data_IF_632150598776
#
_entry.id   IF_632150598776
#
_cell.length_a   1.000
_cell.length_b   1.000
_cell.length_c   1.000
_cell.angle_alpha   90.00
_cell.angle_beta   90.00
_cell.angle_gamma   90.00
#
_symmetry.space_group_name_H-M   'P 1'
#
loop_
_entity.id
_entity.type
_entity.pdbx_description
1 polymer ?
#
# COMPACT_ATOMS: atom_id res chain seq x y z
N UNK A 1 -27.62 -9.32 -12.81
CA UNK A 1 -26.23 -9.02 -11.82
C UNK A 1 -26.08 -9.41 -11.02
N UNK A 2 -25.03 -9.79 -10.05
CA UNK A 2 -25.20 -10.16 -9.04
C UNK A 2 -24.31 -8.70 -8.22
N UNK A 3 -25.19 -8.03 -6.56
CA UNK A 3 -25.05 -7.33 -5.97
C UNK A 3 -23.49 -7.18 -5.60
N UNK A 4 -23.35 -6.29 -5.72
CA UNK A 4 -21.64 -5.66 -4.87
C UNK A 4 -21.77 -5.87 -3.11
N UNK A 5 -20.66 -5.97 -2.64
CA UNK A 5 -21.03 -6.58 -1.07
C UNK A 5 -20.03 -5.06 -0.22
N UNK A 6 -19.53 -4.27 -0.71
CA UNK A 6 -18.56 -3.54 -0.49
C UNK A 6 -17.55 -4.10 0.31
N UNK A 7 -16.85 -5.28 -0.34
CA UNK A 7 -15.65 -6.14 0.12
C UNK A 7 -14.78 -5.41 -0.84
N UNK A 8 -13.23 -5.79 -0.04
CA UNK A 8 -11.79 -5.94 -0.81
C UNK A 8 -11.11 -6.71 0.33
N UNK A 9 -10.32 -7.52 -0.91
CA UNK A 9 -9.70 -8.77 -0.11
C UNK A 9 -8.36 -8.25 0.84
N UNK A 10 -8.04 -8.24 1.79
CA UNK A 10 -6.38 -8.07 2.20
C UNK A 10 -5.86 -9.34 2.66
N UNK A 11 -4.42 -9.13 2.38
CA UNK A 11 -3.85 -10.17 3.10
C UNK A 11 -4.40 -9.91 4.57
N UNK A 12 -4.89 -11.37 5.30
CA UNK A 12 -5.62 -11.86 6.32
C UNK A 12 -4.11 -11.78 7.83
N UNK A 13 -4.03 -10.20 7.37
CA UNK A 13 -3.51 -10.10 9.18
C UNK A 13 -3.99 -9.35 10.39
N UNK A 14 -5.49 -9.42 10.17
CA UNK A 14 -6.59 -8.92 11.10
C UNK A 14 -7.16 -10.10 11.26
N UNK A 15 -6.92 -11.07 12.52
CA UNK A 15 -7.36 -11.37 13.38
C UNK A 15 -6.32 -11.76 14.69
N UNK A 16 -5.04 -10.35 15.23
CA UNK A 16 -4.92 -10.27 16.59
C UNK A 16 -5.79 -9.98 17.66
N UNK A 17 -6.17 -10.85 17.87
CA UNK A 17 -7.59 -10.42 19.36
C UNK A 17 -6.70 -10.15 20.20
N UNK A 18 -6.41 -9.06 21.16
CA UNK A 18 -5.04 -8.31 21.98
C UNK A 18 -4.93 -9.31 22.75
N UNK A 19 -5.66 -10.38 23.20
CA UNK A 19 -5.34 -11.76 24.29
C UNK A 19 -4.00 -12.62 23.85
N UNK A 20 -3.29 -12.37 22.09
CA UNK A 20 -2.41 -13.49 22.01
C UNK A 20 -1.39 -12.99 21.82
N UNK A 21 -0.74 -11.64 22.20
CA UNK A 21 0.50 -11.34 22.02
C UNK A 21 2.02 -11.88 23.01
N UNK A 22 1.20 -12.99 23.55
CA UNK A 22 1.80 -13.69 24.48
C UNK A 22 2.52 -15.02 24.30
N UNK A 23 1.71 -15.90 22.98
CA UNK A 23 2.42 -16.98 22.23
C UNK A 23 2.25 -16.95 21.17
N UNK A 24 3.18 -16.88 20.41
CA UNK A 24 3.81 -17.23 18.76
C UNK A 24 5.26 -17.14 18.66
N UNK A 25 5.88 -18.41 19.04
CA UNK A 25 7.22 -18.60 18.70
C UNK A 25 7.55 -18.40 16.87
N UNK A 26 8.63 -17.37 16.88
CA UNK A 26 9.34 -17.55 15.63
C UNK A 26 8.66 -17.77 13.98
N UNK A 27 9.26 -18.07 13.21
CA UNK A 27 10.35 -17.63 12.16
C UNK A 27 9.17 -16.45 10.98
N UNK A 28 8.10 -16.17 11.15
CA UNK A 28 6.55 -16.12 10.38
C UNK A 28 6.48 -14.52 10.09
N UNK A 29 7.57 -13.37 10.11
CA UNK A 29 6.98 -11.95 10.50
C UNK A 29 6.77 -11.28 8.96
N UNK A 30 7.98 -11.66 7.83
CA UNK A 30 7.75 -12.17 6.19
C UNK A 30 6.81 -12.64 6.05
N UNK A 31 6.46 -14.15 6.20
CA UNK A 31 5.33 -14.98 5.72
C UNK A 31 4.10 -13.77 5.85
N UNK A 32 3.79 -13.80 7.44
CA UNK A 32 2.40 -12.96 7.13
C UNK A 32 2.85 -11.58 6.31
N UNK A 33 3.35 -10.87 6.67
CA UNK A 33 3.54 -9.80 5.66
C UNK A 33 3.61 -9.92 4.42
N UNK A 34 3.68 -11.07 3.34
CA UNK A 34 3.58 -11.56 2.05
C UNK A 34 2.56 -12.12 2.04
N UNK A 35 2.32 -13.19 3.08
CA UNK A 35 1.65 -14.63 2.74
C UNK A 35 -0.07 -14.70 2.91
N UNK A 36 -0.84 -15.64 1.86
CA UNK A 36 -1.62 -16.04 1.31
C UNK A 36 -2.91 -16.16 2.30
N UNK A 37 -3.45 -15.36 3.28
CA UNK A 37 -4.28 -15.83 4.15
C UNK A 37 -5.47 -14.64 3.16
N UNK A 38 -6.38 -15.47 3.05
CA UNK A 38 -7.53 -14.77 1.71
C UNK A 38 -8.80 -14.96 2.36
N UNK A 39 -9.07 -13.15 3.01
CA UNK A 39 -10.14 -12.90 3.99
C UNK A 39 -10.52 -11.80 3.02
N UNK A 40 -11.70 -11.79 2.67
CA UNK A 40 -12.60 -10.54 2.06
C UNK A 40 -13.10 -9.55 3.52
N UNK A 41 -12.32 -8.22 3.47
CA UNK A 41 -12.86 -7.26 4.34
C UNK A 41 -13.49 -6.56 3.34
N UNK A 42 -14.36 -5.55 4.24
CA UNK A 42 -15.43 -4.63 4.27
C UNK A 42 -14.26 -2.98 3.28
N UNK A 43 -14.12 -2.98 2.55
CA UNK A 43 -13.45 -1.09 2.17
C UNK A 43 -13.59 -0.42 3.00
N UNK A 44 -12.91 -0.09 4.44
CA UNK A 44 -12.90 0.90 5.32
C UNK A 44 -13.32 2.47 4.88
N UNK A 45 -13.87 3.28 5.37
CA UNK A 45 -14.60 4.53 4.83
C UNK A 45 -13.30 5.58 4.55
N UNK A 46 -12.49 5.35 5.29
CA UNK A 46 -11.24 6.21 5.33
C UNK A 46 -10.41 5.75 4.51
N UNK A 47 -10.76 4.37 3.67
CA UNK A 47 -9.61 4.26 2.25
C UNK A 47 -10.29 4.89 1.18
N UNK A 48 -12.26 4.55 1.44
CA UNK A 48 -12.67 5.14 0.06
C UNK A 48 -12.27 6.72 0.14
N UNK A 49 -12.34 7.48 1.78
CA UNK A 49 -12.31 9.05 1.44
C UNK A 49 -10.85 9.16 0.67
N UNK A 50 -9.62 8.76 1.01
CA UNK A 50 -8.54 9.03 0.77
C UNK A 50 -8.56 8.88 -1.19
N UNK A 51 -9.18 8.13 -1.68
CA UNK A 51 -9.16 7.75 -2.90
C UNK A 51 -9.94 8.95 -3.91
N UNK A 52 -11.27 9.43 -2.93
CA UNK A 52 -12.03 10.19 -3.29
C UNK A 52 -11.31 11.48 -3.36
N UNK A 53 -10.34 12.20 -2.45
CA UNK A 53 -9.87 13.09 -2.16
C UNK A 53 -8.34 13.43 -3.26
N UNK A 54 -7.83 11.83 -3.22
CA UNK A 54 -7.11 11.82 -4.48
C UNK A 54 -7.56 11.65 -5.87
N UNK A 55 -8.81 11.68 -6.42
CA UNK A 55 -9.40 11.11 -7.65
C UNK A 55 -9.76 12.88 -7.90
N UNK A 56 -10.02 13.75 -6.55
CA UNK A 56 -10.49 15.13 -6.66
C UNK A 56 -9.26 16.39 -7.24
N UNK A 57 -8.59 15.87 -6.11
CA UNK A 57 -6.99 16.32 -6.70
C UNK A 57 -6.35 16.07 -8.10
N UNK A 58 -6.38 14.94 -8.75
CA UNK A 58 -5.96 14.15 -9.43
C UNK A 58 -6.60 15.12 -11.06
N UNK A 59 -8.08 16.04 -11.08
CA UNK A 59 -8.40 16.63 -12.21
C UNK A 59 -7.60 17.94 -12.94
N UNK A 60 -6.81 18.35 -11.83
CA UNK A 60 -5.83 19.39 -12.80
C UNK A 60 -4.75 19.00 -13.67
N UNK A 61 -4.15 17.71 -13.11
CA UNK A 61 -2.91 16.99 -13.52
C UNK A 61 -2.45 15.84 -14.27
N UNK A 62 -3.58 14.99 -13.77
CA UNK A 62 -3.63 13.21 -14.37
C UNK A 62 -2.46 12.68 -13.43
N UNK A 63 -2.72 10.99 -13.14
CA UNK A 63 -2.04 10.75 -12.60
C UNK A 63 0.11 10.20 -12.81
N UNK A 64 0.13 10.35 -11.11
CA UNK A 64 1.56 10.06 -11.49
C UNK A 64 2.49 8.95 -10.62
N UNK A 65 2.07 7.87 -11.20
CA UNK A 65 2.32 7.28 -10.24
C UNK A 65 3.08 7.36 -8.17
N UNK A 66 1.16 8.12 -7.94
CA UNK A 66 1.93 8.32 -6.08
C UNK A 66 2.67 9.24 -5.94
N UNK A 67 3.25 10.15 -7.11
CA UNK A 67 4.03 11.61 -7.06
C UNK A 67 3.38 12.63 -6.41
N UNK A 68 2.39 12.98 -6.75
CA UNK A 68 1.53 14.38 -6.70
C UNK A 68 1.39 14.41 -5.10
N UNK A 69 1.75 13.94 -4.02
CA UNK A 69 1.11 13.79 -2.98
C UNK A 69 2.90 13.97 -2.35
N UNK A 70 3.42 13.41 -2.48
CA UNK A 70 5.19 13.98 -2.41
C UNK A 70 5.56 15.00 -2.73
N UNK A 71 5.02 15.47 -4.02
CA UNK A 71 5.77 16.64 -4.02
C UNK A 71 5.26 17.81 -3.56
N UNK A 72 3.98 17.78 -2.72
CA UNK A 72 3.62 19.47 -1.75
C UNK A 72 3.90 19.47 -0.78
N UNK A 73 5.32 18.68 -0.28
CA UNK A 73 6.17 19.11 0.85
C UNK A 73 7.58 18.70 0.56
N UNK A 74 8.24 19.47 0.99
CA UNK A 74 9.84 19.06 0.91
C UNK A 74 10.33 17.50 1.67
N UNK A 75 9.60 17.20 2.70
CA UNK A 75 9.78 15.79 3.52
C UNK A 75 9.27 14.98 2.09
N UNK A 76 8.09 15.00 1.16
CA UNK A 76 7.44 14.49 0.57
C UNK A 76 8.50 14.03 -0.70
N UNK A 77 8.99 15.45 -1.04
CA UNK A 77 10.16 15.32 -1.98
C UNK A 77 11.25 15.14 -2.03
N UNK A 78 11.88 14.57 -0.67
CA UNK A 78 13.30 13.46 0.07
C UNK A 78 12.66 12.13 -0.36
N UNK A 79 11.47 12.03 -0.60
CA UNK A 79 11.22 10.56 -1.02
C UNK A 79 10.96 10.12 -2.77
N UNK A 80 11.03 11.22 -3.10
CA UNK A 80 10.69 11.07 -4.75
C UNK A 80 11.42 9.88 -5.63
N UNK A 81 12.68 9.68 -4.96
CA UNK A 81 13.72 8.67 -5.40
C UNK A 81 13.20 7.19 -5.45
N UNK A 82 12.10 7.21 -4.32
CA UNK A 82 11.48 5.78 -4.44
C UNK A 82 10.53 5.46 -5.28
N UNK A 83 10.13 6.12 -5.58
CA UNK A 83 8.56 6.21 -7.02
C UNK A 83 8.90 5.94 -8.62
N UNK A 84 10.61 5.76 -8.73
CA UNK A 84 11.01 5.81 -9.78
C UNK A 84 12.68 4.61 -10.08
N UNK A 85 11.68 3.70 -9.08
CA UNK A 85 12.42 2.39 -9.02
C UNK A 85 13.12 1.75 -10.64
N UNK A 86 14.33 1.62 -10.61
CA UNK A 86 15.27 1.21 -11.90
C UNK A 86 14.53 0.24 -13.07
N UNK A 87 13.05 -0.60 -12.22
CA UNK A 87 12.94 -1.82 -13.21
C UNK A 87 11.36 -1.95 -13.37
N UNK A 88 10.32 -1.16 -12.62
CA UNK A 88 9.13 -0.89 -12.77
C UNK A 88 8.19 -0.55 -11.84
N UNK A 89 6.72 -0.95 -12.26
CA UNK A 89 5.55 -0.13 -11.09
C UNK A 89 5.59 -1.31 -9.76
N UNK A 90 5.87 -3.00 -10.16
CA UNK A 90 5.73 -3.28 -9.39
C UNK A 90 6.78 -3.21 -8.30
N UNK A 91 8.23 -3.17 -8.49
CA UNK A 91 9.11 -2.93 -7.87
C UNK A 91 9.10 -1.63 -6.84
N UNK A 92 7.98 -0.79 -7.42
CA UNK A 92 8.17 0.20 -6.52
C UNK A 92 6.92 -0.05 -5.34
N UNK A 93 5.83 -0.73 -5.95
CA UNK A 93 4.53 -1.20 -5.10
C UNK A 93 5.40 -1.96 -3.83
N UNK A 94 6.78 -2.58 -4.13
CA UNK A 94 6.77 -3.77 -3.13
C UNK A 94 8.01 -2.70 -2.28
N UNK A 95 8.98 -1.84 -2.79
CA UNK A 95 9.31 -1.11 -1.69
C UNK A 95 8.76 -0.44 -1.05
N UNK A 96 7.44 0.07 -1.33
CA UNK A 96 6.83 1.44 -0.59
C UNK A 96 5.82 0.48 0.64
N UNK A 97 5.47 -0.96 0.21
CA UNK A 97 4.85 -1.79 1.00
C UNK A 97 5.29 -2.11 2.07
N UNK A 98 6.95 -2.97 1.74
CA UNK A 98 7.05 -2.96 3.10
C UNK A 98 8.04 -1.90 3.86
N UNK A 99 8.40 -0.77 3.32
CA UNK A 99 8.55 0.72 4.02
C UNK A 99 7.46 0.64 4.95
N UNK A 100 6.13 0.79 4.52
CA UNK A 100 4.86 1.05 5.38
C UNK A 100 4.58 -0.24 6.36
N UNK A 101 5.14 -1.26 5.93
CA UNK A 101 4.88 -2.10 7.26
C UNK A 101 6.01 -2.21 8.45
N UNK A 102 7.21 -2.11 8.17
CA UNK A 102 8.29 -1.60 8.99
C UNK A 102 7.78 -0.49 9.88
N UNK A 103 6.98 0.88 9.02
CA UNK A 103 6.34 1.95 9.64
C UNK A 103 5.54 1.63 10.98
N UNK A 104 4.48 0.91 10.45
CA UNK A 104 3.47 0.26 11.28
C UNK A 104 3.75 -0.65 12.30
N UNK A 105 5.04 -1.47 12.61
CA UNK A 105 5.73 -2.43 13.76
C UNK A 105 6.14 -1.07 14.70
N UNK A 106 6.48 0.30 14.38
CA UNK A 106 6.86 1.32 15.33
C UNK A 106 5.62 1.90 15.97
N UNK A 107 4.25 1.78 15.09
CA UNK A 107 3.28 2.93 15.75
C UNK A 107 2.09 1.77 16.04
N UNK A 108 2.06 0.45 16.79
CA UNK A 108 0.90 -0.49 16.82
C UNK A 108 -0.50 0.44 17.06
N UNK A 109 -1.04 -0.03 16.26
CA UNK A 109 -2.80 0.11 16.14
C UNK A 109 -2.72 0.37 17.81
N UNK A 110 -3.45 1.26 18.75
CA UNK A 110 -4.48 1.38 20.25
C UNK A 110 -5.65 1.94 19.31
N UNK A 111 -6.45 0.85 19.36
CA UNK A 111 -8.02 0.91 19.33
C UNK A 111 -8.30 1.11 20.69
N UNK A 112 -9.30 2.29 20.79
CA UNK A 112 -9.77 2.72 21.81
C UNK A 112 -10.93 1.88 22.27
N UNK A 113 -10.51 0.66 22.94
CA UNK A 113 -11.42 -0.23 23.65
C UNK A 113 -12.03 0.85 25.24
N UNK A 114 -11.82 1.83 25.38
CA UNK A 114 -12.58 2.57 26.39
C UNK A 114 -14.28 2.84 25.60
N UNK A 115 -14.88 1.92 26.89
CA UNK A 115 -16.66 2.20 26.75
C UNK A 115 -16.92 3.44 25.70
N UNK A 116 -17.45 4.64 24.84
CA UNK A 116 -18.52 4.94 24.36
C UNK A 116 -19.22 5.67 25.80
N UNK A 117 -17.54 6.93 26.23
CA UNK A 117 -18.87 8.32 27.42
C UNK A 117 -19.59 8.88 26.73
N UNK A 118 -21.13 8.85 26.68
CA UNK A 118 -21.86 9.15 26.22
C UNK A 118 -21.94 10.99 26.28
N UNK A 119 -21.32 11.53 25.65
CA UNK A 119 -21.44 12.83 26.13
C UNK A 119 -22.23 13.76 24.41
N UNK A 120 -23.59 14.35 24.70
CA UNK A 120 -24.40 14.40 24.13
C UNK A 120 -23.90 15.93 23.05
N UNK A 121 -24.44 15.22 21.55
CA UNK A 121 -23.86 16.04 19.94
C UNK A 121 -24.39 17.63 20.57
N UNK A 122 -23.42 18.57 19.51
CA UNK A 122 -24.15 19.24 18.67
C UNK A 122 -24.24 19.35 17.40
N UNK A 123 -24.97 19.29 16.30
CA UNK A 123 -25.05 19.19 15.10
C UNK A 123 -24.28 20.42 14.27
N UNK A 124 -24.39 20.09 12.85
CA UNK A 124 -23.43 20.98 11.99
C UNK A 124 -22.26 20.76 11.74
N UNK A 125 -21.38 20.16 11.20
CA UNK A 125 -19.85 19.98 11.22
C UNK A 125 -19.14 19.98 9.79
N UNK A 126 -18.80 20.28 9.11
CA UNK A 126 -17.58 20.62 8.10
C UNK A 126 -16.78 19.04 7.67
N UNK A 127 -16.80 18.38 7.09
CA UNK A 127 -16.06 17.45 6.53
C UNK A 127 -14.32 17.41 7.87
N UNK A 128 -14.25 16.77 8.77
CA UNK A 128 -13.13 17.02 9.60
C UNK A 128 -12.55 16.22 8.82
N UNK A 129 -10.96 17.34 8.92
CA UNK A 129 -9.81 16.67 8.41
C UNK A 129 -9.50 15.42 8.79
N UNK A 130 -9.06 14.61 8.18
CA UNK A 130 -8.85 13.21 8.55
C UNK A 130 -7.58 12.45 9.24
N UNK A 131 -8.77 11.93 10.58
CA UNK A 131 -7.94 11.93 11.38
C UNK A 131 -6.10 10.72 11.10
N UNK A 132 -5.47 10.96 11.79
CA UNK A 132 -4.23 10.15 12.06
C UNK A 132 -4.32 8.38 11.41
N UNK A 133 -5.66 8.43 12.65
CA UNK A 133 -6.08 6.72 12.24
C UNK A 133 -6.45 6.59 10.81
N UNK A 134 -7.71 7.40 10.33
CA UNK A 134 -8.00 7.23 9.23
C UNK A 134 -7.00 7.16 7.91
N UNK A 135 -5.95 7.92 8.74
CA UNK A 135 -4.34 7.86 7.05
C UNK A 135 -3.97 6.97 7.66
N UNK A 136 -3.67 6.18 8.32
CA UNK A 136 -2.99 5.04 9.05
C UNK A 136 -3.84 3.79 8.38
N UNK A 137 -5.03 3.83 8.54
CA UNK A 137 -6.12 2.82 7.58
C UNK A 137 -5.89 2.67 6.30
N UNK A 138 -5.75 3.81 5.62
CA UNK A 138 -6.16 3.86 4.44
C UNK A 138 -4.47 3.70 4.06
N UNK A 139 -3.90 3.88 4.08
CA UNK A 139 -2.30 3.55 3.97
C UNK A 139 -1.62 2.17 3.76
N UNK A 140 -2.64 1.90 5.33
CA UNK A 140 -2.13 0.18 5.51
C UNK A 140 -2.64 -0.74 4.53
N UNK A 141 -4.51 -0.16 4.63
CA UNK A 141 -4.93 -0.99 3.83
C UNK A 141 -4.62 -1.29 2.25
N UNK A 142 -4.30 0.12 1.72
CA UNK A 142 -4.08 0.29 0.27
C UNK A 142 -2.71 -0.19 -0.21
N UNK A 143 -1.85 -0.37 0.92
CA UNK A 143 -0.19 -0.88 0.78
C UNK A 143 -0.21 -2.61 1.01
N UNK A 144 -1.10 -2.76 1.12
CA UNK A 144 -1.17 -4.70 1.24
C UNK A 144 -2.16 -5.10 0.01
N UNK A 145 -3.54 -4.06 -0.37
CA UNK A 145 -3.90 -4.27 -1.67
C UNK A 145 -3.31 -4.86 -3.01
N UNK A 146 -2.20 -3.44 -2.87
CA UNK A 146 -1.15 -3.25 -3.32
C UNK A 146 -0.44 -4.42 -3.61
N UNK A 147 0.37 -4.94 -2.95
CA UNK A 147 1.19 -5.93 -2.62
C UNK A 147 0.14 -7.19 -3.42
N UNK A 148 -0.94 -7.68 -2.80
CA UNK A 148 -1.54 -8.76 -3.12
C UNK A 148 -1.67 -8.39 -4.74
N UNK A 149 -1.90 -7.59 -5.53
CA UNK A 149 -2.16 -7.28 -6.94
C UNK A 149 -0.93 -8.02 -7.38
N UNK A 150 0.58 -7.57 -6.88
CA UNK A 150 1.73 -7.84 -7.57
C UNK A 150 2.04 -9.52 -7.56
N UNK A 151 1.36 -10.07 -6.18
CA UNK A 151 1.19 -11.78 -6.04
C UNK A 151 -0.02 -12.40 -6.66
N UNK A 152 -0.75 -11.53 -6.82
CA UNK A 152 -2.35 -12.86 -7.05
C UNK A 152 -2.84 -12.50 -8.62
N UNK A 153 -2.59 -11.12 -8.80
CA UNK A 153 -2.99 -10.57 -10.46
C UNK A 153 -2.19 -9.73 -11.06
N UNK A 154 -0.67 -10.13 -11.07
CA UNK A 154 -0.15 -9.36 -12.08
C UNK A 154 -0.39 -8.86 -13.16
N UNK A 155 -1.33 -9.58 -14.13
CA UNK A 155 -2.01 -8.94 -15.33
C UNK A 155 -2.78 -7.89 -15.88
N UNK A 156 -2.67 -7.43 -13.82
CA UNK A 156 -3.53 -6.42 -13.54
C UNK A 156 -2.39 -4.88 -13.86
N UNK A 157 -1.27 -5.09 -13.39
CA UNK A 157 -0.19 -4.24 -13.14
C UNK A 157 0.52 -3.82 -14.91
N UNK A 158 0.92 -3.10 -14.94
CA UNK A 158 1.54 -1.93 -16.29
C UNK A 158 3.25 -2.94 -16.56
N UNK A 159 3.50 -3.60 -15.92
CA UNK A 159 5.02 -4.23 -16.15
C UNK A 159 4.19 -5.47 -16.45
N UNK A 160 5.02 -6.77 -17.07
CA UNK A 160 5.24 -8.18 -17.37
C UNK A 160 4.64 -8.94 -16.18
N UNK A 161 3.83 -9.79 -16.29
CA UNK A 161 3.05 -10.20 -15.29
C UNK A 161 4.29 -11.76 -14.82
N UNK A 162 4.59 -12.52 -15.79
CA UNK A 162 6.40 -13.67 -15.42
C UNK A 162 7.24 -12.14 -14.25
N UNK A 163 7.45 -11.35 -14.97
CA UNK A 163 8.73 -10.37 -14.14
C UNK A 163 8.14 -10.10 -12.69
N UNK A 164 6.64 -9.49 -12.68
CA UNK A 164 6.16 -9.15 -11.36
C UNK A 164 6.06 -10.02 -10.75
N UNK A 165 5.53 -11.51 -10.39
CA UNK A 165 5.66 -12.91 -9.92
C UNK A 165 7.05 -13.50 -9.62
N UNK A 166 7.87 -13.06 -10.23
CA UNK A 166 9.64 -13.52 -10.23
C UNK A 166 10.03 -13.00 -9.21
N UNK A 167 9.64 -11.36 -9.16
CA UNK A 167 9.86 -10.27 -8.60
C UNK A 167 9.28 -10.39 -7.00
N UNK A 168 8.07 -10.26 -6.89
CA UNK A 168 7.68 -10.70 -5.99
C UNK A 168 7.86 -12.05 -4.98
N UNK A 169 8.06 -13.85 -5.38
CA UNK A 169 8.87 -14.87 -5.01
C UNK A 169 10.01 -14.48 -4.35
N UNK A 170 10.80 -13.74 -4.95
CA UNK A 170 12.53 -13.21 -5.26
C UNK A 170 12.44 -12.53 -4.06
N UNK A 171 11.60 -11.23 -3.76
CA UNK A 171 11.60 -10.43 -2.66
C UNK A 171 11.35 -10.84 -1.68
N UNK A 172 10.54 -12.01 -1.49
CA UNK A 172 10.04 -13.03 -0.51
C UNK A 172 10.60 -13.91 0.31
N UNK A 173 11.76 -14.44 -0.88
CA UNK A 173 12.21 -15.57 -0.01
C UNK A 173 13.97 -14.63 0.08
N UNK A 174 14.03 -13.59 -0.09
CA UNK A 174 15.51 -13.13 0.46
C UNK A 174 14.97 -12.53 1.54
N UNK A 175 13.69 -11.53 1.75
CA UNK A 175 13.26 -11.34 3.03
C UNK A 175 13.36 -11.94 4.00
N UNK A 176 12.63 -13.51 3.87
CA UNK A 176 12.56 -14.43 4.77
C UNK A 176 13.83 -14.93 5.29
N UNK A 177 14.77 -15.38 4.35
CA UNK A 177 16.64 -15.18 4.45
C UNK A 177 17.07 -13.91 5.64
N UNK A 178 16.60 -12.92 5.30
CA UNK A 178 17.15 -11.68 6.27
C UNK A 178 17.21 -11.86 7.63
N UNK A 179 15.73 -12.49 7.54
CA UNK A 179 15.04 -12.36 9.08
C UNK A 179 15.40 -13.51 9.06
N UNK A 180 15.45 -14.83 8.92
CA UNK A 180 16.27 -15.68 9.78
C UNK A 180 17.57 -16.13 9.93
N UNK A 181 18.38 -15.54 8.67
CA UNK A 181 20.04 -15.86 9.11
C UNK A 181 20.43 -14.45 10.32
N UNK A 182 19.42 -13.84 10.56
CA UNK A 182 20.75 -12.30 11.20
C UNK A 182 20.38 -12.23 12.92
N UNK A 183 18.74 -13.19 12.29
CA UNK A 183 18.11 -13.27 14.34
C UNK A 183 18.90 -14.08 14.87
N UNK A 184 19.92 -13.88 16.34
CA UNK A 184 20.30 -14.21 17.14
C UNK A 184 19.30 -15.25 17.92
N UNK A 185 18.01 -15.59 17.38
CA UNK A 185 17.10 -16.45 18.10
C UNK A 185 16.18 -14.91 18.97
N UNK A 186 16.21 -13.83 19.19
CA UNK A 186 14.97 -12.92 19.75
C UNK A 186 14.13 -12.65 18.44
N UNK A 187 13.09 -13.12 18.48
CA UNK A 187 12.14 -12.62 18.14
C UNK A 187 11.71 -11.18 17.58
N UNK A 188 11.53 -10.10 16.74
CA UNK A 188 11.28 -9.34 16.28
C UNK A 188 9.96 -8.40 17.24
N UNK A 189 8.94 -9.33 17.18
CA UNK A 189 7.62 -9.34 18.00
C UNK A 189 8.03 -9.37 19.38
N UNK A 190 9.23 -10.11 20.47
CA UNK A 190 9.48 -9.97 21.18
C UNK A 190 10.00 -8.54 22.10
N UNK A 191 10.55 -7.61 21.13
CA UNK A 191 10.94 -6.15 21.18
C UNK A 191 10.03 -5.28 21.09
N UNK A 192 10.42 -4.14 21.77
CA UNK A 192 9.98 -2.84 21.65
C UNK A 192 9.34 -2.67 20.82
N UNK A 193 7.86 -2.08 19.67
CA UNK A 193 7.96 -1.30 18.73
C UNK A 193 9.05 -0.37 17.98
N UNK A 194 9.83 0.12 18.81
CA UNK A 194 11.03 1.30 18.61
C UNK A 194 12.11 0.39 18.11
N UNK A 195 12.27 -1.12 19.20
CA UNK A 195 13.10 -1.82 18.72
C UNK A 195 12.99 -2.82 17.33
N UNK A 196 11.69 -3.02 17.65
CA UNK A 196 11.34 -4.10 16.43
C UNK A 196 11.49 -3.10 14.86
N UNK A 197 11.44 -2.07 15.31
CA UNK A 197 11.25 -0.70 13.98
C UNK A 197 12.91 -0.97 13.28
N UNK A 198 13.92 -0.48 14.38
CA UNK A 198 15.38 -0.13 13.92
C UNK A 198 15.74 -1.56 13.83
N UNK A 199 15.79 -2.59 14.58
CA UNK A 199 15.61 -4.07 14.37
C UNK A 199 15.53 -4.79 12.33
N UNK A 200 14.25 -4.26 11.77
CA UNK A 200 13.58 -4.51 10.58
C UNK A 200 14.92 -3.34 9.69
N UNK A 201 14.97 -2.51 9.80
CA UNK A 201 15.54 -1.48 9.14
C UNK A 201 17.27 -2.18 8.78
N UNK A 202 17.74 -2.31 9.91
CA UNK A 202 18.64 -2.77 10.10
C UNK A 202 19.31 -4.20 9.22
N UNK A 203 18.02 -5.11 9.75
CA UNK A 203 18.02 -6.37 8.80
C UNK A 203 18.06 -6.51 7.58
N UNK A 204 17.20 -5.90 7.10
CA UNK A 204 16.81 -5.85 5.13
C UNK A 204 18.08 -4.72 4.56
N UNK A 205 18.23 -3.52 5.62
CA UNK A 205 19.22 -2.84 5.12
C UNK A 205 20.87 -3.62 4.87
N UNK A 206 21.01 -4.17 5.49
CA UNK A 206 22.28 -5.41 5.20
C UNK A 206 21.88 -6.46 4.47
N UNK A 207 20.91 -6.86 3.35
CA UNK A 207 21.13 -7.62 2.74
C UNK A 207 22.14 -7.30 1.65
N UNK A 208 22.87 -8.23 1.56
CA UNK A 208 24.07 -8.08 0.65
C UNK A 208 23.50 -8.14 -0.98
N UNK A 209 22.59 -9.16 -1.32
CA UNK A 209 22.20 -8.95 -2.93
C UNK A 209 20.63 -8.89 -3.25
N UNK A 210 20.10 -8.17 -2.16
CA UNK A 210 18.59 -7.50 -3.15
C UNK A 210 18.60 -6.06 -2.81
N UNK A 211 18.63 -5.15 -3.77
CA UNK A 211 18.83 -3.33 -3.96
C UNK A 211 17.00 -3.36 -3.15
N UNK A 212 16.16 -4.10 -3.91
CA UNK A 212 14.96 -3.48 -3.32
C UNK A 212 14.54 -3.56 -1.46
N UNK A 213 15.62 -4.29 -1.21
CA UNK A 213 14.96 -4.49 0.29
C UNK A 213 15.91 -3.39 1.11
N UNK A 214 16.76 -3.12 0.61
CA UNK A 214 17.67 -1.75 1.10
C UNK A 214 17.22 -0.77 0.88
N UNK A 215 16.31 -0.28 -0.70
CA UNK A 215 15.78 0.50 -0.43
C UNK A 215 14.29 0.69 -0.11
N UNK A 216 14.04 -0.61 0.62
CA UNK A 216 12.93 -0.58 1.68
C UNK A 216 12.76 -0.21 2.94
N UNK A 217 13.90 -0.67 3.28
CA UNK A 217 14.87 -0.27 4.63
C UNK A 217 14.77 1.06 4.86
N UNK A 218 15.64 1.69 3.76
CA UNK A 218 15.98 3.37 3.56
C UNK A 218 14.74 4.24 3.57
N UNK A 219 13.81 3.51 3.19
CA UNK A 219 12.87 4.54 2.26
C UNK A 219 11.79 4.54 4.00
N UNK A 220 11.65 3.28 4.66
CA UNK A 220 11.39 3.18 6.34
C UNK A 220 12.31 4.60 7.12
N UNK A 221 13.54 4.02 6.88
CA UNK A 221 14.03 4.95 7.98
C UNK A 221 13.95 6.44 7.07
N UNK A 222 13.68 7.17 6.22
CA UNK A 222 13.56 8.67 6.11
C UNK A 222 11.79 8.59 6.21
N UNK A 223 11.07 7.93 6.43
CA UNK A 223 9.81 7.95 6.80
C UNK A 223 9.62 8.32 8.33
N UNK A 224 10.48 7.58 9.28
CA UNK A 224 10.29 7.58 10.34
C UNK A 224 11.23 9.00 10.96
N UNK A 225 12.01 9.37 10.10
CA UNK A 225 12.27 10.92 10.51
C UNK A 225 11.91 11.88 9.86
N UNK A 226 10.77 12.02 9.35
CA UNK A 226 10.55 13.19 9.29
C UNK A 226 10.10 14.47 9.77
N UNK A 227 10.21 15.32 9.70
CA UNK A 227 9.93 16.83 10.20
C UNK A 227 8.32 16.92 11.05
N UNK A 228 7.92 16.89 10.48
CA UNK A 228 6.18 16.25 10.63
C UNK A 228 5.88 15.17 11.85
N UNK A 229 6.95 14.50 12.25
CA UNK A 229 6.32 13.34 12.98
C UNK A 229 5.64 11.80 11.71
N UNK A 230 5.32 11.27 12.76
CA UNK A 230 4.10 10.30 12.52
C UNK A 230 3.00 10.70 11.71
N UNK A 231 2.40 11.86 11.98
CA UNK A 231 1.01 12.07 11.15
C UNK A 231 1.30 12.66 9.76
N UNK A 232 2.69 13.25 9.50
CA UNK A 232 3.61 13.44 7.92
C UNK A 232 3.64 12.13 7.82
N UNK A 233 4.33 11.18 8.10
CA UNK A 233 4.46 9.82 7.42
C UNK A 233 3.19 9.41 7.09
N UNK A 234 2.20 9.48 7.55
CA UNK A 234 0.88 8.93 7.47
C UNK A 234 -0.06 9.11 6.55
N UNK A 235 0.24 10.74 6.47
CA UNK A 235 -0.58 11.30 5.66
C UNK A 235 0.36 11.18 3.84
N UNK A 236 1.26 11.12 4.13
CA UNK A 236 2.34 10.98 3.17
C UNK A 236 1.80 9.31 2.40
N UNK A 237 2.25 9.02 3.00
CA UNK A 237 1.58 7.36 2.78
C UNK A 237 0.48 7.05 2.47
N UNK A 238 -0.88 7.94 2.68
CA UNK A 238 -2.05 7.75 2.50
C UNK A 238 -2.05 8.49 1.06
N UNK A 239 -1.91 9.31 0.75
CA UNK A 239 -1.79 9.99 -0.41
C UNK A 239 -0.96 8.91 -1.60
N UNK A 240 0.18 8.95 -1.13
CA UNK A 240 0.72 8.15 -2.06
C UNK A 240 0.07 6.78 -2.87
N UNK A 241 -0.52 5.70 -1.74
CA UNK A 241 -0.89 4.68 -1.96
C UNK A 241 -2.06 5.11 -2.82
N UNK A 242 -3.12 6.16 -2.59
CA UNK A 242 -4.34 5.91 -3.09
C UNK A 242 -4.49 6.83 -4.75
N UNK A 243 -3.02 7.60 -5.01
CA UNK A 243 -3.00 7.91 -6.54
C UNK A 243 -2.49 6.74 -6.68
N UNK A 244 -1.25 5.77 -6.19
CA UNK A 244 -0.85 4.53 -6.89
C UNK A 244 -2.16 4.01 -7.34
N UNK A 245 -3.16 3.60 -6.57
CA UNK A 245 -4.58 2.83 -6.92
C UNK A 245 -4.55 2.92 -7.72
N UNK A 246 -5.48 4.74 -8.14
CA UNK A 246 -5.93 5.37 -9.23
C UNK A 246 -5.21 5.11 -10.52
N UNK A 247 -3.88 5.27 -10.51
CA UNK A 247 -2.56 4.86 -11.43
C UNK A 247 -2.48 3.73 -12.38
N UNK A 248 -3.06 2.51 -10.95
CA UNK A 248 -3.10 1.16 -11.72
C UNK A 248 -4.11 1.04 -12.38
N UNK A 249 -5.32 1.26 -12.20
CA UNK A 249 -6.93 0.93 -12.76
C UNK A 249 -6.91 1.10 -13.79
N UNK A 250 -6.08 2.03 -14.80
CA UNK A 250 -6.84 2.54 -15.70
C UNK A 250 -6.06 1.13 -16.89
N UNK A 251 -6.80 0.60 -17.31
CA UNK A 251 -6.10 -0.89 -18.31
C UNK A 251 -6.99 -1.35 -19.59
N UNK A 252 -6.12 -1.93 -20.20
CA UNK A 252 -6.89 -2.34 -21.71
C UNK A 252 -7.27 -3.75 -21.48
N UNK A 253 -6.83 -4.66 -20.77
CA UNK A 253 -6.61 -5.99 -20.10
C UNK A 253 -8.47 -6.36 -19.62
N UNK A 254 -9.02 -6.32 -20.00
CA UNK A 254 -10.40 -6.48 -19.81
C UNK A 254 -10.57 -7.71 -19.16
N UNK A 255 -10.02 -8.89 -19.90
CA UNK A 255 -9.95 -10.06 -19.22
C UNK A 255 -9.38 -10.05 -18.03
N UNK A 256 -8.32 -9.78 -17.66
CA UNK A 256 -7.65 -9.69 -16.51
C UNK A 256 -8.57 -8.94 -15.53
N UNK A 257 -9.39 -7.67 -15.88
CA UNK A 257 -10.31 -6.73 -14.75
C UNK A 257 -11.43 -8.12 -14.29
N UNK A 258 -11.69 -9.01 -15.66
CA UNK A 258 -12.98 -10.32 -15.63
C UNK A 258 -12.67 -11.42 -14.71
N UNK A 259 -11.57 -11.28 -14.58
CA UNK A 259 -10.54 -12.98 -14.25
C UNK A 259 -10.60 -12.57 -12.48
N UNK A 260 -10.01 -10.92 -12.06
CA UNK A 260 -9.39 -10.18 -10.96
C UNK A 260 -10.40 -10.94 -9.95
N UNK A 261 -11.91 -10.04 -10.56
CA UNK A 261 -13.32 -10.15 -9.81
C UNK A 261 -13.30 -11.76 -8.78
N UNK A 262 -13.16 -12.71 -9.43
CA UNK A 262 -12.91 -14.49 -8.67
C UNK A 262 -11.86 -14.44 -8.00
N UNK A 263 -10.62 -13.44 -8.25
CA UNK A 263 -9.65 -13.74 -7.78
C UNK A 263 -9.20 -12.64 -6.16
N UNK A 264 -10.19 -11.58 -6.35
CA UNK A 264 -10.20 -11.04 -5.31
C UNK A 264 -9.46 -9.21 -5.49
N UNK A 265 -9.47 -8.77 -7.47
CA UNK A 265 -9.14 -7.51 -7.83
C UNK A 265 -10.37 -6.64 -7.76
N UNK A 266 -11.41 -7.03 -6.95
CA UNK A 266 -12.84 -6.54 -6.72
C UNK A 266 -12.67 -5.12 -7.10
N UNK A 267 -11.76 -4.12 -5.70
CA UNK A 267 -11.53 -2.53 -6.06
C UNK A 267 -11.15 -2.20 -7.12
N UNK A 268 -9.88 -3.04 -7.93
CA UNK A 268 -9.06 -2.35 -9.07
C UNK A 268 -10.17 -1.99 -9.77
N UNK A 269 -11.22 -3.38 -10.08
CA UNK A 269 -12.41 -3.38 -11.18
C UNK A 269 -12.63 -2.41 -11.43
N UNK A 270 -13.50 -1.94 -10.17
CA UNK A 270 -14.33 -0.93 -9.55
C UNK A 270 -13.91 0.71 -9.71
N UNK A 271 -12.69 0.66 -9.50
CA UNK A 271 -11.75 1.94 -10.01
C UNK A 271 -11.76 2.21 -11.43
N UNK A 272 -11.02 1.07 -11.80
CA UNK A 272 -11.18 1.02 -13.24
C UNK A 272 -12.57 1.53 -14.00
N UNK A 273 -13.74 1.00 -13.51
CA UNK A 273 -15.04 1.13 -14.21
C UNK A 273 -15.12 2.67 -14.10
N UNK A 274 -15.12 2.58 -12.46
CA UNK A 274 -15.49 4.46 -12.67
C UNK A 274 -14.30 5.48 -13.38
N UNK A 275 -13.33 5.24 -13.26
CA UNK A 275 -12.63 5.79 -14.10
C UNK A 275 -12.55 6.04 -15.58
N UNK A 276 -13.17 4.89 -16.09
CA UNK A 276 -13.45 4.40 -17.61
C UNK A 276 -14.98 5.52 -17.90
N UNK A 277 -15.63 5.18 -16.97
CA UNK A 277 -17.00 6.40 -17.19
C UNK A 277 -17.12 8.16 -16.62
N UNK A 278 -15.25 8.21 -16.39
CA UNK A 278 -15.10 9.66 -16.46
C UNK A 278 -13.66 10.21 -17.61
N UNK A 279 -13.72 8.89 -18.14
CA UNK A 279 -13.09 9.14 -19.18
C UNK A 279 -11.64 9.16 -19.40
N UNK A 280 -10.77 8.84 -18.55
CA UNK A 280 -9.68 8.12 -17.77
C UNK A 280 -9.61 6.82 -18.22
N UNK A 281 -9.73 6.91 -19.78
CA UNK A 281 -9.34 4.81 -20.41
C UNK A 281 -7.68 4.62 -19.76
N UNK A 282 -6.97 4.96 -20.31
CA UNK A 282 -5.50 4.85 -20.51
C UNK A 282 -4.60 5.62 -19.33
N UNK A 283 -3.72 4.79 -19.09
CA UNK A 283 -2.60 4.91 -17.73
C UNK A 283 -1.68 6.27 -18.65
N UNK A 284 -1.44 7.64 -17.82
CA UNK A 284 -0.28 8.21 -18.49
C UNK A 284 0.85 8.02 -18.47
N UNK A 285 1.15 8.14 -20.04
CA UNK A 285 2.31 7.35 -20.70
C UNK A 285 2.18 6.50 -21.26
N UNK A 286 1.15 5.69 -21.40
CA UNK A 286 1.12 4.52 -22.42
C UNK A 286 0.26 5.58 -24.05
N UNK A 287 0.35 7.05 -24.28
CA UNK A 287 -0.21 7.75 -25.36
C UNK A 287 0.87 7.20 -26.58
N UNK A 288 0.92 6.18 -27.06
CA UNK A 288 0.97 5.53 -28.61
C UNK A 288 0.51 6.74 -29.32
N UNK A 289 0.48 7.67 -29.94
CA UNK A 289 0.91 8.83 -31.17
C UNK A 289 -0.70 7.84 -31.50
N UNK A 290 -1.80 8.93 -31.08
CA UNK A 290 -2.96 9.01 -32.10
C UNK A 290 -2.72 10.34 -33.03
N UNK A 291 -2.46 9.80 -33.96
CA UNK A 291 -2.40 10.50 -35.28
C UNK A 291 -3.94 11.36 -35.58
N UNK A 292 -4.33 12.87 -35.74
CA UNK A 292 -5.43 13.13 -35.80
C UNK A 292 -5.80 12.85 -37.24
N UNK A 293 -6.90 11.99 -37.19
CA UNK A 293 -7.59 11.67 -38.37
C UNK A 293 -7.66 13.13 -39.04
N UNK A 294 -6.93 12.86 -40.14
CA UNK A 294 -7.07 13.79 -41.28
C UNK A 294 -8.11 13.51 -42.37
N UNK A 295 -9.20 14.37 -41.91
CA UNK A 295 -10.45 13.89 -42.80
C UNK A 295 -10.22 15.25 -44.29
N UNK A 296 -10.57 14.27 -45.34
CA UNK A 296 -10.34 14.43 -46.52
C UNK A 296 -12.09 15.38 -46.90
#
# INVERSE_FOLDING_TARGET
MRHWNDKMRQSSLLLLHPRQFHQLVLPGCLLRLLDRKKKNVEVPTAVKACIIDALRSTSSGGLSKGTTSLRQSQDGRSLLWACNGRKGTSDTILVWHIATTILEVRHPHHQHDDPPQQTPTPQGGRPSSASISDKTTAATHLSRYCACLVASCPELLPDDDTWSEDLYNKVKNDADRALTTSSGGIAVSSLSPEAGYLRLIQLLGATQNHELLKDAAKLAAQLGELTGGEEMAWELLAGFWSELILYLAPSDNLKGHLQAVDRGGELITLLWALLTHIGIIDRPGNTTASAPATGV
#
